data_IF_440650085009
#
_entry.id   IF_440650085009
#
_cell.length_a   1.000
_cell.length_b   1.000
_cell.length_c   1.000
_cell.angle_alpha   90.00
_cell.angle_beta   90.00
_cell.angle_gamma   90.00
#
_symmetry.space_group_name_H-M   'P 1'
#
loop_
_entity.id
_entity.type
_entity.pdbx_description
1 polymer ?
#
# COMPACT_ATOMS: atom_id res chain seq x y z
N UNK A 1 3.79 -0.63 -26.68
CA UNK A 1 5.34 -0.04 -26.61
C UNK A 1 5.72 -0.02 -28.07
N UNK A 2 5.82 1.04 -28.44
CA UNK A 2 6.26 1.33 -30.07
C UNK A 2 7.96 1.30 -29.65
N UNK A 3 8.42 2.24 -28.56
CA UNK A 3 9.89 2.08 -28.01
C UNK A 3 10.64 0.60 -28.06
N UNK A 4 10.38 -0.52 -27.67
CA UNK A 4 10.74 -2.08 -27.91
C UNK A 4 10.96 -2.19 -29.02
N UNK A 5 10.91 -2.20 -30.60
CA UNK A 5 11.21 -2.71 -31.70
C UNK A 5 12.09 -2.07 -32.41
N UNK A 6 12.90 -2.92 -32.63
CA UNK A 6 14.63 -2.20 -33.29
C UNK A 6 14.32 -2.10 -34.70
N UNK A 7 13.56 -2.65 -35.50
CA UNK A 7 13.51 -2.40 -36.40
C UNK A 7 12.26 -1.75 -37.13
N UNK A 8 11.96 -0.36 -36.75
CA UNK A 8 10.69 -0.23 -37.19
C UNK A 8 10.17 0.72 -38.84
N UNK A 9 9.40 -0.22 -39.05
CA UNK A 9 9.14 0.69 -40.80
C UNK A 9 8.03 1.06 -40.26
N UNK A 10 7.39 2.21 -41.59
CA UNK A 10 6.08 3.20 -41.55
C UNK A 10 4.99 2.05 -41.22
N UNK A 11 5.32 0.89 -41.95
CA UNK A 11 3.89 -0.33 -41.52
C UNK A 11 3.65 -0.77 -40.07
N UNK A 12 4.54 -1.21 -40.04
CA UNK A 12 4.45 -1.79 -38.53
C UNK A 12 4.31 -0.39 -37.26
N UNK A 13 4.98 0.58 -37.63
CA UNK A 13 4.57 1.56 -36.76
C UNK A 13 2.80 1.89 -36.55
N UNK A 14 2.38 2.00 -37.20
CA UNK A 14 0.29 1.97 -37.87
C UNK A 14 0.17 0.97 -37.33
N UNK A 15 0.31 -0.04 -37.60
CA UNK A 15 -0.09 -1.16 -36.94
C UNK A 15 0.14 -1.06 -35.08
N UNK A 16 1.12 -0.84 -34.71
CA UNK A 16 1.49 -1.19 -33.47
C UNK A 16 0.36 -0.05 -32.77
N UNK A 17 0.18 1.16 -33.08
CA UNK A 17 -0.34 2.27 -33.20
C UNK A 17 -1.89 1.91 -32.76
N UNK A 18 -2.17 1.27 -33.95
CA UNK A 18 -3.89 0.76 -34.22
C UNK A 18 -4.16 0.12 -33.07
N UNK A 19 -3.32 -1.35 -32.81
CA UNK A 19 -3.41 -2.11 -32.05
C UNK A 19 -3.59 -1.90 -30.56
N UNK A 20 -2.59 -0.53 -30.13
CA UNK A 20 -2.87 -0.28 -29.23
C UNK A 20 -4.20 0.70 -28.64
N UNK A 21 -4.42 1.45 -30.07
CA UNK A 21 -5.80 2.11 -29.81
C UNK A 21 -6.92 1.41 -29.15
N UNK A 22 -7.05 0.41 -30.00
CA UNK A 22 -7.96 -0.59 -29.83
C UNK A 22 -8.18 -1.15 -28.40
N UNK A 23 -7.31 -2.02 -27.75
CA UNK A 23 -6.71 -2.52 -27.22
C UNK A 23 -7.00 -1.66 -25.47
N UNK A 24 -6.77 -0.28 -25.62
CA UNK A 24 -6.96 0.87 -24.49
C UNK A 24 -8.65 1.11 -24.54
N UNK A 25 -9.01 1.15 -25.85
CA UNK A 25 -10.58 1.29 -25.51
C UNK A 25 -10.96 -0.10 -25.06
N UNK A 26 -10.83 -1.19 -25.40
CA UNK A 26 -11.67 -2.25 -25.10
C UNK A 26 -11.30 -2.10 -23.73
N UNK A 27 -10.06 -2.39 -22.79
CA UNK A 27 -10.08 -1.71 -21.57
C UNK A 27 -10.50 -1.11 -20.83
N UNK A 28 -10.69 0.13 -21.70
CA UNK A 28 -11.31 0.84 -20.76
C UNK A 28 -12.94 0.69 -20.90
N UNK A 29 -13.71 0.19 -21.78
CA UNK A 29 -14.74 -0.39 -21.68
C UNK A 29 -15.14 -1.79 -20.93
N UNK A 30 -13.94 -2.83 -20.60
CA UNK A 30 -14.36 -3.53 -19.84
C UNK A 30 -14.03 -3.23 -18.32
N UNK A 31 -13.09 -2.21 -18.34
CA UNK A 31 -13.24 -0.76 -16.62
C UNK A 31 -14.82 -0.45 -16.12
N UNK A 32 -14.88 0.12 -17.22
CA UNK A 32 -16.58 0.71 -17.18
C UNK A 32 -17.72 0.01 -17.03
N UNK A 33 -17.75 -1.47 -17.23
CA UNK A 33 -18.05 -2.35 -16.45
C UNK A 33 -18.07 -3.33 -15.48
N UNK A 34 -16.81 -2.99 -14.90
CA UNK A 34 -16.15 -3.26 -13.81
C UNK A 34 -16.29 -2.97 -12.94
N UNK A 35 -16.75 -1.30 -13.33
CA UNK A 35 -17.20 0.02 -12.56
C UNK A 35 -18.82 -0.26 -12.18
N UNK A 36 -19.54 -0.75 -12.55
CA UNK A 36 -20.89 -0.87 -12.09
C UNK A 36 -20.15 -1.79 -11.01
N UNK A 37 -20.99 -1.59 -9.78
CA UNK A 37 -21.18 -2.68 -8.75
C UNK A 37 -21.90 -4.02 -8.50
N UNK A 38 -21.48 -4.66 -9.81
CA UNK A 38 -22.24 -5.95 -10.53
C UNK A 38 -21.62 -6.71 -9.91
N UNK A 39 -22.35 -7.88 -8.81
CA UNK A 39 -21.67 -9.44 -8.02
C UNK A 39 -21.11 -9.96 -9.09
N UNK A 40 -19.73 -9.82 -9.29
CA UNK A 40 -18.98 -10.74 -10.66
C UNK A 40 -19.03 -12.07 -9.59
N UNK A 41 -19.20 -13.40 -10.46
CA UNK A 41 -18.68 -14.72 -9.53
C UNK A 41 -17.10 -14.98 -9.99
N UNK A 42 -16.45 -15.09 -8.56
CA UNK A 42 -15.09 -15.21 -8.31
C UNK A 42 -15.37 -16.56 -8.75
N UNK A 43 -14.41 -17.52 -9.64
CA UNK A 43 -14.07 -19.07 -9.47
C UNK A 43 -12.45 -18.83 -8.52
N UNK A 44 -12.61 -18.97 -7.57
CA UNK A 44 -11.46 -18.89 -6.40
C UNK A 44 -11.04 -20.84 -6.87
N UNK A 45 -9.55 -20.11 -7.11
CA UNK A 45 -8.45 -20.96 -7.51
C UNK A 45 -7.99 -21.55 -5.54
N UNK A 46 -7.75 -22.25 -4.64
CA UNK A 46 -7.89 -22.31 -3.71
C UNK A 46 -6.07 -22.22 -3.47
N UNK A 47 -6.03 -20.76 -3.05
CA UNK A 47 -4.79 -20.63 -2.61
C UNK A 47 -5.33 -20.41 -1.28
N UNK A 48 -5.25 -20.98 0.34
CA UNK A 48 -5.10 -20.66 1.52
C UNK A 48 -4.93 -19.27 1.84
N UNK A 49 -6.31 -18.80 2.18
CA UNK A 49 -5.77 -17.41 2.45
C UNK A 49 -4.89 -17.28 3.94
N UNK A 50 -3.77 -16.47 3.84
CA UNK A 50 -2.66 -16.54 4.98
C UNK A 50 -3.38 -15.89 5.95
N UNK A 51 -4.05 -16.73 6.84
CA UNK A 51 -4.87 -16.16 8.21
C UNK A 51 -3.70 -15.51 9.26
N UNK A 52 -3.00 -14.59 8.67
CA UNK A 52 -1.67 -14.02 9.60
C UNK A 52 -1.77 -12.86 9.36
N UNK A 53 -2.94 -11.76 9.03
CA UNK A 53 -2.82 -10.63 9.27
C UNK A 53 -4.06 -10.04 9.45
N UNK A 54 -4.95 -10.10 10.05
CA UNK A 54 -6.09 -9.10 10.64
C UNK A 54 -6.00 -9.12 11.83
N UNK A 55 -5.56 -9.85 12.84
CA UNK A 55 -5.21 -10.08 14.32
C UNK A 55 -4.30 -8.98 14.53
N UNK A 56 -4.25 -7.19 14.54
CA UNK A 56 -3.38 -6.61 15.34
C UNK A 56 -3.75 -4.73 15.28
N UNK A 57 -5.32 -4.91 15.24
CA UNK A 57 -6.13 -4.17 15.63
C UNK A 57 -6.46 -3.92 17.27
N UNK A 58 -6.26 -5.79 17.79
CA UNK A 58 -6.33 -5.41 19.16
C UNK A 58 -5.92 -4.23 19.43
N UNK A 59 -6.58 -3.42 20.58
CA UNK A 59 -6.97 -2.69 21.65
C UNK A 59 -5.71 -3.06 22.85
N UNK A 60 -4.28 -3.26 22.07
CA UNK A 60 -3.38 -2.95 23.01
C UNK A 60 -3.48 -1.82 23.57
N UNK A 61 -3.65 -1.39 25.03
CA UNK A 61 -3.39 -0.35 25.40
C UNK A 61 -3.33 1.26 24.86
N UNK A 62 -4.17 2.06 25.78
CA UNK A 62 -3.84 3.51 25.29
C UNK A 62 -2.36 4.16 25.99
N UNK A 63 -1.27 3.16 25.70
CA UNK A 63 -0.28 3.81 25.64
C UNK A 63 0.56 4.72 25.34
N UNK A 64 1.30 5.99 25.33
CA UNK A 64 1.93 6.64 24.66
C UNK A 64 2.79 6.46 23.76
N UNK A 65 2.70 6.41 22.83
CA UNK A 65 4.18 5.92 21.73
C UNK A 65 5.31 7.02 21.56
N UNK A 66 5.28 7.79 22.72
CA UNK A 66 6.55 8.77 23.10
C UNK A 66 6.99 8.19 24.02
N UNK A 67 6.06 8.00 25.17
CA UNK A 67 6.76 7.80 26.85
C UNK A 67 6.52 6.21 27.45
N UNK A 68 5.40 5.90 27.01
CA UNK A 68 4.95 4.45 27.39
C UNK A 68 3.58 4.34 28.15
N UNK A 69 3.42 5.70 28.40
CA UNK A 69 2.28 5.93 29.78
C UNK A 69 0.79 5.55 29.44
N UNK A 70 0.06 5.19 30.17
CA UNK A 70 -1.07 4.94 29.47
C UNK A 70 -2.31 6.34 29.70
N UNK A 71 -1.44 7.26 31.02
CA UNK A 71 -2.43 8.97 31.30
C UNK A 71 -3.06 9.83 30.24
N UNK A 72 -2.22 9.86 29.43
CA UNK A 72 -2.72 10.88 28.02
C UNK A 72 -2.39 10.19 26.73
N UNK A 73 -3.31 10.88 26.07
CA UNK A 73 -3.08 10.39 24.15
C UNK A 73 -1.95 10.97 23.45
N UNK A 74 -1.21 9.67 22.64
CA UNK A 74 0.14 10.40 22.09
C UNK A 74 0.32 11.81 21.51
N UNK A 75 -0.66 12.70 21.35
CA UNK A 75 -1.03 13.92 21.00
C UNK A 75 -0.08 14.83 21.98
N UNK A 76 -0.94 14.54 23.27
CA UNK A 76 -0.65 15.65 24.49
C UNK A 76 0.63 15.43 25.74
N UNK A 77 1.06 14.05 24.72
CA UNK A 77 2.75 13.39 25.36
C UNK A 77 3.63 14.80 25.44
N UNK A 78 4.14 14.95 26.13
CA UNK A 78 5.35 16.60 27.52
C UNK A 78 6.50 15.89 26.29
N UNK A 79 6.68 14.62 25.84
CA UNK A 79 8.31 13.92 25.24
C UNK A 79 7.72 13.76 23.94
N UNK A 80 7.02 14.41 23.17
CA UNK A 80 6.67 14.48 21.17
C UNK A 80 8.12 14.18 21.11
N UNK A 81 9.04 15.31 20.99
CA UNK A 81 10.15 15.85 20.49
C UNK A 81 11.21 14.73 21.46
N UNK A 82 11.31 13.97 22.35
CA UNK A 82 12.09 13.63 23.29
C UNK A 82 13.36 12.56 22.39
N UNK A 83 14.51 13.10 22.66
CA UNK A 83 16.17 12.28 21.83
C UNK A 83 15.85 11.35 22.64
N UNK A 84 15.59 9.79 22.04
CA UNK A 84 16.38 8.40 22.54
C UNK A 84 17.88 8.54 23.06
N UNK A 85 17.85 8.25 24.27
CA UNK A 85 19.24 8.22 24.63
C UNK A 85 20.21 7.33 24.26
N UNK A 86 19.63 6.22 24.13
CA UNK A 86 19.99 4.31 23.37
C UNK A 86 19.94 4.77 21.81
N UNK A 87 19.26 5.10 20.71
CA UNK A 87 19.15 5.00 19.77
C UNK A 87 19.69 6.58 18.55
N UNK A 88 19.42 7.63 18.98
CA UNK A 88 19.57 9.22 18.75
C UNK A 88 18.62 9.22 18.20
N UNK A 89 17.68 8.79 18.31
CA UNK A 89 16.45 9.57 17.09
C UNK A 89 15.26 10.11 18.00
N UNK A 90 14.77 10.89 17.01
CA UNK A 90 13.13 11.96 18.11
C UNK A 90 12.05 11.14 18.47
N UNK A 91 11.09 11.34 19.18
CA UNK A 91 10.05 10.81 19.21
C UNK A 91 9.93 9.67 20.14
N UNK A 92 10.92 9.46 20.84
CA UNK A 92 10.58 8.29 22.14
C UNK A 92 11.73 8.04 23.10
N UNK A 93 11.66 8.26 24.38
CA UNK A 93 12.41 7.83 25.34
C UNK A 93 12.57 6.32 25.00
N UNK A 94 14.20 6.22 26.01
CA UNK A 94 15.20 5.39 26.26
C UNK A 94 14.19 3.71 26.34
N UNK A 95 13.78 4.32 27.51
CA UNK A 95 12.84 3.55 28.22
C UNK A 95 11.49 2.48 27.39
N UNK A 96 11.24 3.13 26.13
CA UNK A 96 10.55 2.51 25.26
C UNK A 96 11.06 2.30 23.67
N UNK A 97 12.55 2.27 23.80
CA UNK A 97 13.06 1.79 22.62
C UNK A 97 12.93 0.42 22.05
N UNK A 98 12.75 0.66 20.45
CA UNK A 98 12.49 -0.66 19.98
C UNK A 98 14.37 -1.14 19.24
N UNK A 99 15.38 -0.37 19.68
CA UNK A 99 16.74 -0.51 19.15
C UNK A 99 16.96 -1.69 20.04
N UNK A 100 17.94 -2.76 20.23
CA UNK A 100 18.53 -3.39 21.21
C UNK A 100 20.02 -2.55 20.75
#
# INVERSE_FOLDING_TARGET
MLLSVADLTLQNAIEIALATEVAHKDAAELQLSAAANEPVNRVGHSTKPNEWKQYKHAKESSMCIHCGKTNHPSEKCRLTDAICHQCKANGHIQAICRKL
#
